data_IF_039041146156
#
_entry.id   IF_039041146156
#
_cell.length_a   1.000
_cell.length_b   1.000
_cell.length_c   1.000
_cell.angle_alpha   90.00
_cell.angle_beta   90.00
_cell.angle_gamma   90.00
#
_symmetry.space_group_name_H-M   'P 1'
#
loop_
_entity.id
_entity.type
_entity.pdbx_description
1 polymer ?
#
# COMPACT_ATOMS: atom_id res chain seq x y z
N UNK A 1 10.68 -11.96 37.00
CA UNK A 1 10.18 -11.01 36.17
C UNK A 1 9.22 -12.41 34.96
N UNK A 2 8.34 -12.79 35.06
CA UNK A 2 7.66 -13.72 34.15
C UNK A 2 7.28 -12.99 32.50
N UNK A 3 8.11 -13.15 31.77
CA UNK A 3 8.10 -12.08 30.27
C UNK A 3 6.54 -12.73 29.97
N UNK A 4 5.89 -12.04 30.42
CA UNK A 4 4.51 -12.09 29.42
C UNK A 4 3.95 -12.68 27.90
N UNK A 5 4.89 -12.85 27.26
CA UNK A 5 5.21 -13.45 25.71
C UNK A 5 5.37 -15.03 25.83
N UNK A 6 6.69 -15.64 26.71
CA UNK A 6 6.92 -16.86 27.31
C UNK A 6 5.97 -18.10 26.58
N UNK A 7 5.99 -18.55 25.91
CA UNK A 7 4.98 -19.89 25.56
C UNK A 7 3.63 -19.17 25.16
N UNK A 8 3.24 -18.13 24.79
CA UNK A 8 1.91 -17.57 24.02
C UNK A 8 1.91 -17.02 22.15
N UNK A 9 0.85 -17.41 21.74
CA UNK A 9 1.48 -16.19 20.94
C UNK A 9 0.87 -15.05 20.92
N UNK A 10 1.84 -14.39 20.99
CA UNK A 10 1.79 -12.34 21.00
C UNK A 10 1.82 -11.67 19.94
N UNK A 11 1.32 -12.25 18.87
CA UNK A 11 1.31 -11.62 17.72
C UNK A 11 0.81 -10.14 17.58
N UNK A 12 -0.25 -10.59 17.78
CA UNK A 12 -1.10 -9.04 18.37
C UNK A 12 -0.31 -7.82 18.63
N UNK A 13 0.35 -8.13 19.89
CA UNK A 13 0.85 -7.25 20.50
C UNK A 13 2.52 -6.78 19.97
N UNK A 14 2.35 -7.71 19.07
CA UNK A 14 3.87 -6.80 18.53
C UNK A 14 3.63 -5.69 17.44
N UNK A 15 2.38 -5.91 17.05
CA UNK A 15 1.86 -4.79 15.85
C UNK A 15 1.55 -3.57 16.75
N UNK A 16 0.31 -3.66 17.87
CA UNK A 16 -0.46 -2.75 18.97
C UNK A 16 0.81 -1.73 19.70
N UNK A 17 2.16 -2.65 20.20
CA UNK A 17 2.31 -2.32 20.99
C UNK A 17 1.96 -2.83 22.59
N UNK A 18 0.92 -3.35 22.60
CA UNK A 18 0.15 -3.37 23.91
C UNK A 18 0.44 -4.38 24.46
N UNK A 19 1.33 -4.74 25.38
CA UNK A 19 1.63 -6.05 25.85
C UNK A 19 0.91 -6.24 27.61
N UNK A 20 0.07 -5.62 27.87
CA UNK A 20 -0.83 -5.77 29.12
C UNK A 20 -1.19 -6.73 28.45
N UNK A 21 -2.43 -7.37 29.74
CA UNK A 21 -3.42 -8.86 29.60
C UNK A 21 -4.00 -8.94 28.45
N UNK A 22 -5.12 -7.75 28.04
CA UNK A 22 -5.84 -7.55 27.24
C UNK A 22 -5.26 -7.42 25.54
N UNK A 23 -3.91 -6.84 25.56
CA UNK A 23 -2.98 -6.91 24.41
C UNK A 23 -2.60 -7.98 24.42
N UNK A 24 -2.51 -9.22 24.81
CA UNK A 24 -1.59 -10.43 24.48
C UNK A 24 -2.92 -11.16 23.79
N UNK A 25 -3.03 -11.18 22.78
CA UNK A 25 -4.27 -11.64 21.88
C UNK A 25 -3.50 -12.10 21.05
N UNK A 26 -4.00 -13.88 20.33
CA UNK A 26 -3.98 -14.35 19.45
C UNK A 26 -4.72 -14.23 18.17
N UNK A 27 -5.73 -13.01 18.64
CA UNK A 27 -6.74 -12.72 17.61
C UNK A 27 -6.17 -11.59 16.80
N UNK A 28 -6.32 -11.29 15.55
CA UNK A 28 -5.32 -10.98 14.60
C UNK A 28 -6.56 -10.44 12.74
N UNK A 29 -7.63 -10.73 12.84
CA UNK A 29 -8.82 -10.84 12.22
C UNK A 29 -9.19 -9.24 11.70
N UNK A 30 -9.29 -8.70 12.70
CA UNK A 30 -9.95 -7.23 13.22
C UNK A 30 -8.64 -6.25 13.08
N UNK A 31 -7.40 -6.61 12.15
CA UNK A 31 -6.49 -5.68 12.09
C UNK A 31 -6.29 -5.71 10.83
N UNK A 32 -5.72 -4.19 10.80
CA UNK A 32 -5.78 -3.48 8.71
C UNK A 32 -4.74 -4.51 8.06
N UNK A 33 -5.17 -3.84 6.49
CA UNK A 33 -4.34 -4.59 6.23
C UNK A 33 -2.68 -4.46 5.84
N UNK A 34 -2.44 -3.11 6.28
CA UNK A 34 -0.89 -2.59 6.56
C UNK A 34 -0.57 -3.24 8.14
N UNK A 35 -1.11 -3.95 9.02
CA UNK A 35 -1.11 -4.04 9.80
C UNK A 35 -0.69 -5.63 9.84
N UNK A 36 -1.32 -6.14 9.35
CA UNK A 36 -1.53 -7.75 8.89
C UNK A 36 -0.24 -7.77 8.20
N UNK A 37 0.42 -6.84 6.79
CA UNK A 37 1.55 -6.90 6.31
C UNK A 37 3.04 -6.89 7.56
N UNK A 38 2.66 -6.03 8.16
CA UNK A 38 3.69 -6.14 9.89
C UNK A 38 3.81 -7.37 10.30
N UNK A 39 2.58 -8.21 9.88
CA UNK A 39 3.08 -9.53 11.03
C UNK A 39 3.63 -10.48 10.33
N UNK A 40 3.36 -10.81 8.68
CA UNK A 40 4.32 -10.94 7.81
C UNK A 40 6.00 -10.83 7.75
N UNK A 41 5.83 -9.77 8.22
CA UNK A 41 7.45 -9.13 8.19
C UNK A 41 8.17 -10.04 8.77
N UNK A 42 7.06 -9.67 10.79
CA UNK A 42 8.08 -10.04 11.52
C UNK A 42 8.05 -11.84 11.59
N UNK A 43 7.28 -12.38 10.45
CA UNK A 43 7.50 -13.89 10.79
C UNK A 43 8.92 -13.96 9.91
N UNK A 44 9.04 -13.29 9.11
CA UNK A 44 9.97 -13.63 7.78
C UNK A 44 11.53 -13.18 8.82
N UNK A 45 11.54 -12.06 9.44
CA UNK A 45 12.10 -12.29 10.63
C UNK A 45 12.52 -12.55 11.47
N UNK A 46 11.91 -13.49 12.46
CA UNK A 46 11.73 -14.37 13.10
C UNK A 46 12.56 -15.79 12.46
N UNK A 47 11.82 -16.21 11.25
CA UNK A 47 11.92 -17.72 10.52
C UNK A 47 13.54 -17.26 9.99
N UNK A 48 13.94 -16.33 9.79
CA UNK A 48 15.48 -16.06 9.35
C UNK A 48 16.66 -15.89 10.49
N UNK A 49 16.33 -15.34 11.72
CA UNK A 49 17.38 -15.07 12.80
C UNK A 49 17.20 -16.28 13.92
N UNK A 50 16.10 -16.96 13.94
CA UNK A 50 15.71 -17.74 15.15
C UNK A 50 15.50 -19.20 14.21
N UNK A 51 15.83 -20.41 15.37
CA UNK A 51 15.84 -21.91 15.01
C UNK A 51 14.39 -22.00 15.06
N UNK A 52 13.41 -22.79 14.12
CA UNK A 52 12.45 -23.19 13.88
C UNK A 52 12.36 -24.40 14.61
N UNK A 53 11.12 -24.22 15.57
CA UNK A 53 10.99 -25.06 16.95
C UNK A 53 9.75 -26.13 16.43
N UNK A 54 8.72 -25.39 15.94
CA UNK A 54 7.53 -26.29 15.21
C UNK A 54 6.40 -25.29 15.58
N UNK A 55 4.76 -25.87 15.32
CA UNK A 55 3.74 -24.55 15.36
C UNK A 55 2.81 -25.26 17.12
N UNK A 56 2.13 -23.91 17.08
CA UNK A 56 1.93 -23.78 18.70
C UNK A 56 1.09 -24.38 18.29
N UNK A 57 0.18 -25.32 19.24
CA UNK A 57 -1.00 -25.67 19.32
C UNK A 57 -1.98 -24.38 19.72
N UNK A 58 -3.32 -24.46 19.41
CA UNK A 58 -4.32 -23.15 19.62
C UNK A 58 -5.17 -22.49 18.60
N UNK A 59 -5.10 -21.43 18.49
CA UNK A 59 -6.16 -20.87 17.31
C UNK A 59 -5.54 -20.92 15.85
N UNK A 60 -4.22 -20.89 15.75
CA UNK A 60 -4.02 -21.57 13.94
C UNK A 60 -3.25 -23.25 13.93
N UNK A 61 -3.26 -23.30 14.85
CA UNK A 61 -2.78 -24.76 14.23
C UNK A 61 -3.56 -26.18 15.85
N UNK A 62 -3.89 -26.85 14.95
CA UNK A 62 -4.45 -27.88 16.08
C UNK A 62 -3.41 -29.06 16.58
N UNK A 63 -3.81 -29.54 17.29
CA UNK A 63 -2.81 -30.45 18.34
C UNK A 63 -2.37 -31.64 17.10
N UNK A 64 -2.26 -31.85 16.39
CA UNK A 64 -2.01 -32.50 14.73
C UNK A 64 -1.03 -31.46 13.74
N UNK A 65 -1.39 -30.10 14.68
CA UNK A 65 -0.43 -29.20 13.65
C UNK A 65 -0.94 -28.96 12.48
N UNK A 66 -2.15 -29.06 12.08
CA UNK A 66 -2.94 -28.99 10.91
C UNK A 66 -3.41 -27.69 10.57
N UNK A 67 -3.34 -26.70 10.05
CA UNK A 67 -4.50 -25.10 10.14
C UNK A 67 -5.68 -24.98 9.84
N UNK A 68 -6.13 -24.65 10.98
CA UNK A 68 -7.65 -23.82 11.33
C UNK A 68 -8.38 -23.65 10.54
N UNK A 69 -9.77 -23.42 10.72
CA UNK A 69 -10.14 -22.34 9.95
C UNK A 69 -9.91 -21.18 10.11
N UNK A 70 -9.60 -20.47 11.45
CA UNK A 70 -8.99 -19.22 11.32
C UNK A 70 -7.91 -18.78 11.01
N UNK A 71 -6.49 -19.54 11.07
CA UNK A 71 -5.36 -20.19 10.37
C UNK A 71 -5.70 -19.50 8.84
N UNK A 72 -6.57 -20.16 7.90
CA UNK A 72 -7.09 -19.92 6.64
C UNK A 72 -7.38 -18.45 6.22
N UNK A 73 -8.36 -18.65 7.10
CA UNK A 73 -8.93 -17.08 7.15
C UNK A 73 -8.28 -15.96 7.34
N UNK A 74 -7.30 -15.77 8.19
CA UNK A 74 -6.36 -14.87 8.49
C UNK A 74 -5.16 -14.52 7.19
N UNK A 75 -5.23 -16.02 6.22
CA UNK A 75 -4.03 -16.57 5.48
C UNK A 75 -4.67 -15.78 4.22
N UNK A 76 -5.67 -15.96 3.67
CA UNK A 76 -6.98 -15.61 2.73
C UNK A 76 -7.01 -13.92 3.05
N UNK A 77 -7.12 -13.17 3.95
CA UNK A 77 -6.53 -11.81 4.48
C UNK A 77 -5.64 -11.35 3.69
N UNK A 78 -4.36 -11.69 4.16
CA UNK A 78 -3.19 -11.36 3.75
C UNK A 78 -3.10 -11.60 2.27
N UNK A 79 -3.61 -12.56 1.87
CA UNK A 79 -3.23 -12.70 0.53
C UNK A 79 -4.35 -11.99 -0.05
N UNK A 80 -5.52 -11.07 0.03
CA UNK A 80 -6.21 -10.69 -0.42
C UNK A 80 -5.51 -8.91 -0.32
N UNK A 81 -4.84 -8.65 1.03
CA UNK A 81 -4.43 -7.52 1.21
C UNK A 81 -2.85 -7.55 0.51
N UNK A 82 -1.84 -8.28 -0.15
CA UNK A 82 -0.93 -8.37 -1.28
C UNK A 82 -1.84 -8.06 -2.43
N UNK A 83 -2.52 -8.47 -2.68
CA UNK A 83 -2.90 -8.73 -4.26
C UNK A 83 -3.29 -7.15 -4.67
N UNK A 84 -4.12 -7.25 -3.69
CA UNK A 84 -4.58 -5.27 -3.46
C UNK A 84 -3.77 -4.29 -3.47
N UNK A 85 -2.57 -4.59 -2.73
CA UNK A 85 -1.45 -3.33 -3.11
C UNK A 85 -0.84 -3.51 -4.30
N UNK A 86 -0.85 -5.05 -5.12
CA UNK A 86 0.12 -4.92 -6.08
C UNK A 86 -1.09 -4.35 -7.44
N UNK A 87 -2.22 -4.75 -7.38
CA UNK A 87 -3.19 -3.76 -8.11
C UNK A 87 -3.11 -2.21 -7.92
N UNK A 88 -3.00 -1.72 -6.49
CA UNK A 88 -2.93 -0.38 -6.57
C UNK A 88 -1.75 0.22 -7.13
N UNK A 89 -0.54 -0.60 -6.61
CA UNK A 89 0.54 -0.02 -7.58
C UNK A 89 0.87 -0.12 -9.04
N UNK A 90 0.38 -1.14 -9.35
CA UNK A 90 -0.26 -0.98 -10.95
C UNK A 90 -0.78 -0.35 -11.64
N UNK A 91 -1.90 0.05 -11.52
CA UNK A 91 -2.36 1.33 -11.48
C UNK A 91 -1.69 2.35 -11.08
N UNK A 92 -0.80 2.85 -10.09
CA UNK A 92 -0.13 4.25 -9.92
C UNK A 92 0.85 4.05 -11.04
N UNK A 93 1.38 2.96 -11.46
CA UNK A 93 2.77 2.90 -12.24
C UNK A 93 2.19 3.09 -14.16
N UNK A 94 0.62 2.73 -14.48
CA UNK A 94 -0.30 3.20 -15.52
C UNK A 94 -0.63 4.44 -15.68
N UNK A 95 -0.82 5.08 -14.44
CA UNK A 95 -1.38 6.24 -14.01
C UNK A 95 -0.96 7.08 -12.98
N UNK A 96 0.47 7.30 -13.06
CA UNK A 96 1.01 8.02 -12.21
C UNK A 96 0.79 9.15 -11.84
N UNK A 97 1.03 9.67 -10.34
CA UNK A 97 0.13 10.91 -9.42
C UNK A 97 1.06 12.09 -10.59
N UNK A 98 0.55 13.13 -10.50
CA UNK A 98 0.67 14.68 -10.70
C UNK A 98 1.70 15.01 -9.84
N UNK A 99 2.33 15.95 -10.14
CA UNK A 99 2.91 17.21 -8.64
C UNK A 99 2.06 18.20 -8.85
N UNK A 100 1.84 18.65 -7.46
CA UNK A 100 0.85 19.57 -6.86
C UNK A 100 1.29 20.34 -5.89
N UNK A 101 0.71 21.71 -6.71
CA UNK A 101 0.91 22.91 -5.53
C UNK A 101 -0.09 23.95 -5.11
N UNK A 102 -0.39 24.18 -3.86
CA UNK A 102 -1.39 25.00 -3.59
C UNK A 102 -0.48 26.17 -2.97
N UNK A 103 -1.56 27.41 -3.67
CA UNK A 103 -1.12 28.73 -2.66
C UNK A 103 -2.17 29.74 -2.58
N UNK A 104 -2.16 30.56 -1.60
CA UNK A 104 -3.76 31.33 -1.32
C UNK A 104 -4.07 32.23 -2.43
N UNK A 105 -2.86 32.82 -3.08
CA UNK A 105 -2.55 33.59 -3.97
C UNK A 105 -3.05 33.09 -5.49
N UNK A 106 -3.13 31.88 -5.94
CA UNK A 106 -3.01 31.18 -7.16
C UNK A 106 -3.67 29.66 -7.23
N UNK A 107 -4.27 29.66 -5.70
CA UNK A 107 -5.07 28.50 -5.73
C UNK A 107 -4.22 26.95 -6.04
N UNK A 108 -4.66 25.93 -6.20
CA UNK A 108 -3.81 24.50 -6.27
C UNK A 108 -3.70 24.41 -8.02
N UNK A 109 -2.80 24.21 -8.14
CA UNK A 109 -1.34 24.00 -9.78
C UNK A 109 -1.17 22.34 -9.66
N UNK A 110 -1.44 21.64 -11.03
CA UNK A 110 -1.03 20.26 -10.59
C UNK A 110 -0.48 20.33 -12.58
N UNK A 111 0.64 19.26 -12.37
CA UNK A 111 1.47 19.46 -13.17
C UNK A 111 2.03 17.96 -13.24
N UNK A 112 2.63 17.19 -14.43
CA UNK A 112 3.22 16.76 -15.08
C UNK A 112 4.77 16.62 -15.94
N UNK A 113 5.96 15.79 -15.16
CA UNK A 113 7.15 15.72 -15.52
C UNK A 113 7.54 14.67 -15.42
N UNK A 114 8.65 14.73 -16.29
CA UNK A 114 9.21 12.89 -15.96
C UNK A 114 10.00 12.91 -14.59
N UNK A 115 8.97 13.68 -13.71
CA UNK A 115 9.37 12.84 -12.04
C UNK A 115 8.03 13.27 -11.55
N UNK A 116 7.55 12.46 -11.24
CA UNK A 116 5.92 12.31 -10.62
C UNK A 116 6.55 12.00 -8.56
N UNK A 117 5.70 12.79 -7.66
CA UNK A 117 5.97 12.19 -6.41
C UNK A 117 6.18 10.87 -5.79
N UNK A 118 6.67 10.85 -5.10
CA UNK A 118 6.72 9.27 -4.34
C UNK A 118 5.67 8.55 -4.08
N UNK A 119 5.28 7.36 -4.78
CA UNK A 119 4.48 6.13 -3.74
C UNK A 119 5.79 5.20 -3.49
N UNK A 120 5.81 4.76 -2.10
CA UNK A 120 6.08 3.89 -1.64
C UNK A 120 5.99 2.92 -2.03
N UNK A 121 7.17 2.25 -2.96
CA UNK A 121 7.37 1.28 -3.37
C UNK A 121 7.31 0.12 -2.47
N UNK A 122 6.19 -0.56 -1.52
CA UNK A 122 6.90 -2.10 -1.03
C UNK A 122 7.66 -2.99 -2.61
N UNK A 123 8.64 -3.15 -2.08
CA UNK A 123 9.32 -4.02 -3.37
C UNK A 123 8.97 -5.17 -2.94
N UNK A 124 7.98 -6.10 -3.67
CA UNK A 124 7.68 -7.50 -3.54
C UNK A 124 9.02 -8.16 -3.15
N UNK A 125 8.90 -9.47 -2.44
CA UNK A 125 9.93 -9.79 -1.56
C UNK A 125 11.18 -10.93 -2.15
N UNK A 126 12.40 -9.63 -2.78
CA UNK A 126 13.63 -10.69 -2.81
C UNK A 126 14.75 -9.72 -1.65
N UNK A 127 15.23 -10.67 -1.02
CA UNK A 127 15.91 -10.01 -0.02
C UNK A 127 17.06 -8.94 0.52
N UNK A 128 16.66 -8.71 1.91
CA UNK A 128 17.58 -7.76 2.39
C UNK A 128 18.40 -6.84 2.00
N UNK A 129 17.77 -5.71 1.66
CA UNK A 129 18.82 -4.63 1.36
C UNK A 129 18.57 -3.31 2.18
N UNK A 130 19.33 -2.28 2.84
CA UNK A 130 18.71 -1.20 3.78
C UNK A 130 17.95 -0.59 2.52
N UNK A 131 16.69 -0.33 3.35
CA UNK A 131 15.99 0.52 2.35
C UNK A 131 16.14 2.34 2.03
N UNK A 132 16.87 1.62 0.36
CA UNK A 132 17.29 2.68 -0.24
C UNK A 132 15.99 3.87 -0.65
N UNK A 133 15.95 4.75 0.52
CA UNK A 133 15.06 6.04 0.30
C UNK A 133 15.54 7.04 -1.22
N UNK A 134 15.42 6.29 -2.63
CA UNK A 134 15.35 7.77 -3.11
C UNK A 134 14.29 8.16 -3.24
N UNK A 135 14.51 9.62 -2.36
CA UNK A 135 13.59 10.47 -2.37
C UNK A 135 12.90 11.49 -3.94
N UNK A 136 12.96 10.64 -5.22
CA UNK A 136 13.65 11.47 -6.43
C UNK A 136 11.98 10.96 -7.26
N UNK A 137 10.96 10.07 -6.45
CA UNK A 137 9.79 9.88 -7.67
C UNK A 137 9.66 8.84 -7.99
N UNK A 138 8.80 8.68 -9.03
CA UNK A 138 8.60 7.51 -9.88
C UNK A 138 8.92 8.69 -11.23
N UNK A 139 10.44 7.74 -12.17
CA UNK A 139 11.17 8.73 -13.24
C UNK A 139 10.49 7.89 -14.45
N UNK A 140 10.17 8.70 -15.15
CA UNK A 140 9.95 8.34 -16.79
C UNK A 140 10.16 8.81 -17.70
N UNK A 141 10.30 8.27 -18.92
CA UNK A 141 11.10 9.06 -20.54
C UNK A 141 10.18 10.11 -21.13
N UNK A 142 8.81 10.39 -20.42
CA UNK A 142 8.17 11.31 -21.01
C UNK A 142 7.19 12.04 -19.83
N UNK A 143 6.43 13.50 -20.40
CA UNK A 143 5.98 14.50 -19.42
C UNK A 143 4.70 14.08 -19.31
N UNK A 144 3.88 14.24 -20.23
CA UNK A 144 2.51 13.67 -20.46
C UNK A 144 1.40 14.83 -19.49
N UNK A 145 0.22 14.83 -19.50
CA UNK A 145 -0.58 15.59 -19.21
C UNK A 145 -1.52 15.42 -18.18
N UNK A 146 -1.88 16.36 -17.10
CA UNK A 146 -2.79 16.14 -16.11
C UNK A 146 -4.08 15.54 -16.44
N UNK A 147 -4.90 14.34 -15.66
CA UNK A 147 -6.56 14.42 -15.89
C UNK A 147 -6.44 14.06 -14.60
N UNK A 148 -8.20 14.14 -14.65
CA UNK A 148 -8.80 13.58 -12.96
C UNK A 148 -9.27 11.95 -13.44
N UNK A 149 -8.46 11.45 -12.59
CA UNK A 149 -8.86 9.99 -12.95
C UNK A 149 -9.58 9.73 -11.44
N UNK A 150 -10.86 9.30 -11.64
CA UNK A 150 -11.98 8.86 -10.79
C UNK A 150 -11.94 7.00 -10.05
N UNK A 151 -12.03 7.10 -8.65
CA UNK A 151 -12.47 6.15 -8.50
C UNK A 151 -14.01 4.98 -8.73
N UNK A 152 -13.24 4.07 -9.20
CA UNK A 152 -14.76 2.93 -9.28
C UNK A 152 -15.50 3.42 -8.79
N UNK A 153 -17.14 3.45 -9.24
CA UNK A 153 -18.32 3.45 -8.14
C UNK A 153 -18.21 4.88 -7.09
N UNK A 154 -16.96 5.77 -7.37
CA UNK A 154 -17.14 7.30 -6.64
C UNK A 154 -16.63 8.27 -7.39
N UNK A 155 -17.49 10.08 -6.90
CA UNK A 155 -17.08 10.92 -7.35
C UNK A 155 -15.38 11.43 -6.64
N UNK A 156 -15.00 10.32 -5.80
CA UNK A 156 -13.74 10.90 -5.62
C UNK A 156 -12.29 10.97 -7.02
N UNK A 157 -11.71 11.78 -7.41
CA UNK A 157 -11.07 11.91 -7.96
C UNK A 157 -9.24 11.95 -7.49
N UNK A 158 -8.24 11.51 -8.31
CA UNK A 158 -7.00 12.00 -8.25
C UNK A 158 -6.24 12.36 -9.66
N UNK A 159 -4.98 13.62 -9.27
CA UNK A 159 -4.40 13.74 -10.51
C UNK A 159 -3.72 12.21 -10.98
N UNK A 160 -3.96 12.32 -12.36
CA UNK A 160 -3.38 11.30 -12.84
C UNK A 160 -2.42 11.63 -14.52
N UNK A 161 -1.45 11.86 -14.65
CA UNK A 161 -0.33 11.89 -15.14
C UNK A 161 -0.78 10.74 -17.01
N UNK A 162 -0.84 11.41 -17.84
CA UNK A 162 -1.43 10.55 -19.06
C UNK A 162 -0.25 10.61 -20.44
N UNK A 163 0.05 9.86 -20.95
CA UNK A 163 1.46 10.07 -21.50
C UNK A 163 0.95 10.09 -22.92
N UNK A 164 -0.28 10.02 -23.54
CA UNK A 164 -1.03 10.06 -24.89
C UNK A 164 -2.43 10.22 -24.61
N UNK A 165 -2.71 11.39 -24.60
CA UNK A 165 -4.65 11.34 -24.00
C UNK A 165 -5.52 11.11 -25.38
N UNK A 166 -4.77 10.80 -26.55
CA UNK A 166 -5.38 10.29 -27.66
C UNK A 166 -5.84 8.81 -28.02
N UNK A 167 -4.68 8.22 -27.25
CA UNK A 167 -4.42 7.00 -27.51
C UNK A 167 -5.03 6.14 -26.40
N UNK A 168 -5.14 6.96 -24.92
CA UNK A 168 -5.71 6.40 -23.60
C UNK A 168 -7.16 6.16 -24.09
N UNK A 169 -7.63 5.51 -24.25
CA UNK A 169 -9.10 5.62 -23.71
C UNK A 169 -9.45 6.18 -22.82
N UNK A 170 -10.98 7.08 -23.12
CA UNK A 170 -11.46 7.47 -22.17
C UNK A 170 -12.63 6.39 -21.52
N UNK A 171 -11.64 5.36 -21.15
CA UNK A 171 -12.36 4.42 -20.10
C UNK A 171 -12.66 5.98 -19.10
N UNK A 172 -14.38 5.35 -19.04
CA UNK A 172 -14.89 6.20 -18.10
C UNK A 172 -14.99 6.80 -16.87
N UNK A 173 -13.48 6.65 -16.18
CA UNK A 173 -12.91 7.32 -15.21
C UNK A 173 -11.96 8.35 -15.49
N UNK A 174 -11.46 9.17 -16.61
CA UNK A 174 -10.94 10.04 -16.91
C UNK A 174 -11.15 11.16 -17.43
N UNK A 175 -10.97 12.13 -16.87
CA UNK A 175 -11.37 13.48 -17.28
C UNK A 175 -10.52 14.92 -17.54
N UNK A 176 -10.99 15.72 -18.57
CA UNK A 176 -9.89 17.03 -18.17
C UNK A 176 -10.34 17.64 -17.51
N UNK A 177 -9.38 18.80 -16.97
CA UNK A 177 -9.19 19.98 -15.83
C UNK A 177 -10.01 21.13 -16.44
N UNK A 178 -10.75 21.27 -16.13
CA UNK A 178 -11.57 22.64 -16.90
C UNK A 178 -10.65 23.35 -16.88
N UNK A 179 -10.48 24.25 -18.39
CA UNK A 179 -9.84 25.63 -18.10
C UNK A 179 -8.60 25.50 -18.74
N UNK A 180 -7.87 23.55 -18.84
CA UNK A 180 -6.94 23.82 -19.14
C UNK A 180 -7.16 22.91 -20.39
N UNK A 181 -5.76 23.44 -21.27
CA UNK A 181 -5.47 23.12 -22.64
C UNK A 181 -5.17 21.50 -22.40
N UNK A 182 -5.80 20.71 -23.63
CA UNK A 182 -5.86 19.69 -23.58
C UNK A 182 -4.41 18.69 -24.09
N UNK A 183 -3.28 19.57 -24.19
CA UNK A 183 -1.94 19.33 -24.87
C UNK A 183 -1.22 19.55 -23.49
N UNK A 184 -1.82 20.77 -22.63
CA UNK A 184 -0.81 21.41 -21.23
C UNK A 184 0.01 20.49 -20.65
N UNK A 185 0.72 20.37 -20.04
CA UNK A 185 1.63 19.56 -19.13
C UNK A 185 1.18 19.73 -17.63
N UNK A 186 0.72 21.32 -17.29
CA UNK A 186 0.44 22.01 -16.15
C UNK A 186 -1.13 22.51 -16.57
N UNK A 187 -2.01 22.47 -15.03
CA UNK A 187 -3.10 22.81 -15.30
C UNK A 187 -3.16 23.81 -13.92
N UNK A 188 -3.96 25.05 -13.99
CA UNK A 188 -4.24 25.49 -12.57
C UNK A 188 -5.73 25.08 -12.45
N UNK A 189 -5.82 24.54 -10.93
CA UNK A 189 -7.35 24.29 -10.67
C UNK A 189 -8.02 25.71 -9.91
N UNK A 190 -9.11 26.21 -10.62
CA UNK A 190 -9.85 26.87 -10.25
C UNK A 190 -11.17 26.15 -9.36
N UNK A 191 -11.05 25.87 -8.09
CA UNK A 191 -11.99 25.89 -6.82
C UNK A 191 -13.16 26.20 -7.16
#
# INVERSE_FOLDING_TARGET
>A
MSSCVSGKDASRAFITGDFNETGLSDDVLDLTPQELKSIVHWTEFYARDYKYRGKLIGRYYDAYGNPTSYHNEVMNKIKTAKNKMVDEESEKLSYPPCNSEWSQDSGTRVWCSSLSPVYVQPTLPVAIDCFVVNSGGIQRDWVGVPRMLYEPGSESHRCACIKDPTNTPAKGRLQEYKDCHPKAASCKIHS
#
